data_IF_393221952208
#
_entry.id   IF_393221952208
#
_cell.length_a   1.000
_cell.length_b   1.000
_cell.length_c   1.000
_cell.angle_alpha   90.00
_cell.angle_beta   90.00
_cell.angle_gamma   90.00
#
_symmetry.space_group_name_H-M   'P 1'
#
loop_
_entity.id
_entity.type
_entity.pdbx_description
1 polymer ?
#
# COMPACT_ATOMS: atom_id res chain seq x y z
N UNK A 1 19.83 9.57 20.96
CA UNK A 1 18.66 9.62 20.32
C UNK A 1 18.08 8.64 19.11
N UNK A 2 19.16 8.49 18.34
CA UNK A 2 19.11 7.23 16.97
C UNK A 2 18.54 6.13 17.60
N UNK A 3 18.87 5.94 18.59
CA UNK A 3 18.65 4.40 18.89
C UNK A 3 16.88 4.33 19.90
N UNK A 4 16.89 5.65 19.91
CA UNK A 4 15.03 5.41 20.73
C UNK A 4 13.81 5.65 19.19
N UNK A 5 14.63 6.85 18.37
CA UNK A 5 14.04 6.36 16.78
C UNK A 5 13.96 5.16 16.20
N UNK A 6 15.20 4.17 15.95
CA UNK A 6 14.69 2.97 15.19
C UNK A 6 14.47 1.90 16.13
N UNK A 7 14.12 1.97 17.62
CA UNK A 7 13.51 0.83 18.26
C UNK A 7 11.72 1.24 18.11
N UNK A 8 12.01 2.56 18.14
CA UNK A 8 10.47 2.91 17.56
C UNK A 8 9.82 2.64 16.25
N UNK A 9 10.17 2.60 15.35
CA UNK A 9 10.19 1.71 13.78
C UNK A 9 10.09 0.63 14.33
N UNK A 10 11.18 -0.44 14.85
CA UNK A 10 11.33 -1.90 15.36
C UNK A 10 9.83 -2.36 15.69
N UNK A 11 9.47 -1.44 16.68
CA UNK A 11 8.22 -1.54 17.50
C UNK A 11 6.64 -1.17 16.60
N UNK A 12 6.69 -0.67 15.85
CA UNK A 12 5.95 -0.46 14.83
C UNK A 12 5.50 -1.44 13.93
N UNK A 13 6.96 -1.79 13.30
CA UNK A 13 7.13 -2.99 12.44
C UNK A 13 6.82 -4.20 13.20
N UNK A 14 6.48 -4.41 13.95
CA UNK A 14 6.26 -5.80 14.99
C UNK A 14 4.91 -5.90 15.08
N UNK A 15 4.19 -4.25 14.94
CA UNK A 15 2.97 -4.03 15.47
C UNK A 15 2.56 -3.45 17.13
N UNK A 16 3.88 -3.98 17.79
CA UNK A 16 3.83 -3.47 18.91
C UNK A 16 3.10 -1.62 18.98
N UNK A 17 2.00 -1.45 19.20
CA UNK A 17 1.51 -0.30 18.83
C UNK A 17 1.44 0.68 19.91
N UNK A 18 1.60 0.09 21.12
CA UNK A 18 1.30 0.84 22.59
C UNK A 18 2.65 0.96 23.11
N UNK A 19 4.21 0.38 22.32
CA UNK A 19 5.66 0.18 23.34
C UNK A 19 6.04 2.05 21.93
N UNK A 20 5.66 1.26 20.97
CA UNK A 20 5.33 2.77 19.41
C UNK A 20 5.51 4.04 20.06
N UNK A 21 4.40 4.12 21.01
CA UNK A 21 3.67 5.26 21.50
C UNK A 21 4.66 5.69 22.05
N UNK A 22 4.67 4.78 23.26
CA UNK A 22 5.78 4.79 24.81
C UNK A 22 6.97 5.34 24.39
N UNK A 23 7.52 4.85 23.20
CA UNK A 23 8.97 5.64 22.98
C UNK A 23 8.93 6.62 22.31
N UNK A 24 7.80 6.62 21.00
CA UNK A 24 8.41 8.24 20.87
C UNK A 24 7.24 9.51 21.69
N UNK A 25 6.78 9.00 22.65
CA UNK A 25 6.34 10.16 23.73
C UNK A 25 7.40 10.44 24.18
N UNK A 26 8.33 9.26 25.00
CA UNK A 26 10.11 9.97 24.88
C UNK A 26 10.76 10.58 24.08
N UNK A 27 10.97 10.63 22.87
CA UNK A 27 11.35 11.28 21.92
C UNK A 27 11.20 12.78 22.33
N UNK A 28 9.64 12.88 22.34
CA UNK A 28 9.25 13.87 22.04
C UNK A 28 8.89 14.84 23.45
N UNK A 29 9.50 14.84 24.72
CA UNK A 29 10.16 14.97 25.66
C UNK A 29 11.07 15.72 25.67
N UNK A 30 12.51 15.58 24.59
CA UNK A 30 13.52 16.38 24.17
C UNK A 30 13.33 16.94 23.27
N UNK A 31 12.48 16.57 22.39
CA UNK A 31 12.42 17.58 21.54
C UNK A 31 10.86 17.84 20.77
N UNK A 32 10.20 18.81 21.30
CA UNK A 32 8.35 18.60 21.31
C UNK A 32 8.07 19.15 20.19
N UNK A 33 8.81 19.41 18.99
CA UNK A 33 8.38 19.79 18.06
C UNK A 33 8.82 18.62 16.93
N UNK A 34 9.37 17.68 17.36
CA UNK A 34 9.90 16.52 15.93
C UNK A 34 8.99 16.04 15.31
N UNK A 35 9.07 16.49 14.06
CA UNK A 35 7.73 16.60 13.34
C UNK A 35 7.76 14.81 12.88
N UNK A 36 8.58 14.13 12.67
CA UNK A 36 8.78 12.46 12.45
C UNK A 36 7.91 11.76 13.40
N UNK A 37 8.74 12.18 14.73
CA UNK A 37 8.06 11.89 15.69
C UNK A 37 6.64 11.92 16.47
N UNK A 38 6.16 13.28 15.79
CA UNK A 38 4.65 13.35 16.08
C UNK A 38 3.90 12.48 14.77
N UNK A 39 4.01 12.43 13.47
CA UNK A 39 3.96 11.44 12.61
C UNK A 39 3.95 9.99 13.31
N UNK A 40 4.98 9.32 13.28
CA UNK A 40 4.88 8.09 14.08
C UNK A 40 4.23 8.07 14.92
N UNK A 41 3.94 8.88 16.45
CA UNK A 41 3.01 8.99 17.13
C UNK A 41 1.13 8.60 16.92
N UNK A 42 1.02 9.81 15.89
CA UNK A 42 -0.50 10.12 15.47
C UNK A 42 -0.76 9.18 14.76
N UNK A 43 0.32 8.14 14.42
CA UNK A 43 0.00 6.83 13.24
C UNK A 43 -0.14 5.67 14.64
N UNK A 44 0.57 5.57 15.59
CA UNK A 44 0.29 4.14 16.39
C UNK A 44 -1.03 5.14 17.24
N UNK A 45 -1.48 6.03 17.66
CA UNK A 45 -2.42 6.19 17.90
C UNK A 45 -3.54 5.67 17.17
N UNK A 46 -3.54 5.79 16.12
CA UNK A 46 -4.44 5.51 14.92
C UNK A 46 -4.56 3.89 15.04
N UNK A 47 -3.62 3.05 14.68
CA UNK A 47 -3.60 1.99 14.87
C UNK A 47 -4.08 1.08 16.04
N UNK A 48 -4.23 1.65 17.22
CA UNK A 48 -4.80 1.61 18.68
C UNK A 48 -5.99 1.96 18.72
N UNK A 49 -6.41 2.55 17.79
CA UNK A 49 -8.55 2.86 17.93
C UNK A 49 -8.59 4.11 18.64
N UNK A 50 -7.07 4.70 19.10
CA UNK A 50 -7.13 6.35 19.88
C UNK A 50 -7.63 7.06 19.25
N UNK A 51 -8.46 6.98 17.97
CA UNK A 51 -8.80 8.44 17.06
C UNK A 51 -8.86 9.91 17.36
N UNK A 52 -9.44 10.13 19.08
CA UNK A 52 -9.39 11.09 19.39
C UNK A 52 -7.35 12.08 19.40
N UNK A 53 -6.73 10.53 19.75
CA UNK A 53 -5.29 11.39 19.97
C UNK A 53 -4.85 11.60 19.12
N UNK A 54 -4.66 10.68 18.06
CA UNK A 54 -4.43 10.68 16.67
C UNK A 54 -4.52 12.27 16.09
N UNK A 55 -6.08 12.57 15.76
CA UNK A 55 -6.95 13.73 15.55
C UNK A 55 -6.10 15.00 15.92
N UNK A 56 -5.92 14.65 17.03
CA UNK A 56 -4.92 15.70 17.83
C UNK A 56 -3.57 16.20 17.67
N UNK A 57 -2.78 15.08 17.54
CA UNK A 57 -1.59 15.25 17.04
C UNK A 57 -1.24 15.62 15.51
N UNK A 58 -2.13 14.64 14.61
CA UNK A 58 -2.24 15.31 12.84
C UNK A 58 -2.38 16.75 12.89
N UNK A 59 -3.26 17.28 13.78
CA UNK A 59 -3.89 18.70 13.70
C UNK A 59 -2.67 19.56 14.46
N UNK A 60 -1.92 18.71 15.40
CA UNK A 60 -0.53 19.49 15.61
C UNK A 60 0.26 20.13 14.53
N UNK A 61 1.08 18.45 13.73
CA UNK A 61 1.39 18.42 12.78
C UNK A 61 1.41 19.31 11.80
N UNK A 62 -0.19 19.64 11.99
CA UNK A 62 -0.13 20.91 10.35
C UNK A 62 -0.84 21.79 11.12
N UNK A 63 -0.14 22.36 12.17
CA UNK A 63 0.09 23.92 12.73
C UNK A 63 1.40 24.16 12.36
N UNK A 64 2.74 23.16 12.35
CA UNK A 64 4.14 23.15 12.33
C UNK A 64 4.32 23.45 10.30
N UNK A 65 3.56 22.05 10.02
CA UNK A 65 3.98 22.23 8.67
C UNK A 65 2.45 22.00 8.18
N UNK A 66 1.87 23.00 7.20
CA UNK A 66 0.69 23.00 6.94
C UNK A 66 0.35 21.98 5.39
N UNK A 67 1.51 21.84 5.05
CA UNK A 67 1.93 21.20 3.82
C UNK A 67 2.01 19.44 3.95
N UNK A 68 2.29 19.15 5.04
CA UNK A 68 2.35 17.71 5.23
C UNK A 68 1.55 16.84 4.66
N UNK A 69 1.40 16.34 3.71
CA UNK A 69 0.87 14.98 2.88
C UNK A 69 0.24 14.01 3.79
N UNK A 70 1.49 13.72 4.45
CA UNK A 70 1.36 12.79 5.42
C UNK A 70 0.11 12.57 6.27
N UNK A 71 0.40 13.78 6.91
CA UNK A 71 -0.97 14.46 8.18
C UNK A 71 -1.80 14.97 6.97
N UNK A 72 -2.48 15.39 6.24
CA UNK A 72 -3.29 16.18 5.64
C UNK A 72 -4.10 14.71 5.35
N UNK A 73 -3.66 14.01 4.71
CA UNK A 73 -4.37 12.10 3.89
C UNK A 73 -4.90 11.68 5.08
N UNK A 74 -3.45 11.52 6.37
CA UNK A 74 -4.22 10.90 7.44
C UNK A 74 -5.23 11.22 8.45
N UNK A 75 -5.41 12.53 8.50
CA UNK A 75 -6.40 13.41 9.09
C UNK A 75 -7.83 13.55 8.17
N UNK A 76 -7.95 13.29 7.35
CA UNK A 76 -9.13 13.70 6.61
C UNK A 76 -9.58 11.97 6.51
N UNK A 77 -8.75 10.89 6.71
CA UNK A 77 -9.48 9.43 6.92
C UNK A 77 -9.70 9.33 8.03
N UNK A 78 -8.94 9.79 9.20
CA UNK A 78 -9.58 10.18 10.77
C UNK A 78 -11.32 11.01 10.73
N UNK A 79 -11.44 11.90 9.95
CA UNK A 79 -12.41 12.76 9.87
C UNK A 79 -13.92 11.91 9.65
N UNK A 80 -13.90 10.73 8.84
CA UNK A 80 -14.98 10.14 7.78
C UNK A 80 -15.01 9.22 9.32
N UNK A 81 -14.27 8.77 10.38
CA UNK A 81 -14.30 7.85 11.21
C UNK A 81 -15.75 8.39 12.20
N UNK A 82 -17.11 8.20 12.02
CA UNK A 82 -18.27 8.69 12.84
C UNK A 82 -18.28 8.08 14.21
N UNK A 83 -18.42 9.22 15.46
CA UNK A 83 -17.97 8.75 16.92
C UNK A 83 -19.06 7.72 17.04
N UNK A 84 -20.08 7.31 16.30
CA UNK A 84 -20.82 5.90 17.09
C UNK A 84 -20.70 4.27 16.31
N UNK A 85 -19.37 3.91 15.99
CA UNK A 85 -19.08 2.51 15.57
C UNK A 85 -17.79 2.83 16.19
N UNK A 86 -17.54 2.69 17.58
CA UNK A 86 -16.52 1.84 17.94
C UNK A 86 -16.90 0.28 18.06
N UNK A 87 -16.89 -0.46 16.83
CA UNK A 87 -16.47 -1.64 16.28
C UNK A 87 -15.20 -1.88 17.12
N UNK A 88 -14.80 -1.73 17.91
CA UNK A 88 -13.75 -2.91 18.12
C UNK A 88 -13.47 -3.94 16.90
N UNK A 89 -12.52 -2.85 16.19
CA UNK A 89 -12.17 -4.32 15.05
C UNK A 89 -11.24 -4.95 15.43
N UNK A 90 -11.82 -5.97 16.25
CA UNK A 90 -11.33 -6.97 16.73
C UNK A 90 -10.06 -7.86 15.67
N UNK A 91 -8.70 -7.20 15.97
CA UNK A 91 -7.59 -7.79 15.86
C UNK A 91 -7.60 -8.14 13.71
N UNK A 92 -8.18 -7.01 13.18
CA UNK A 92 -8.61 -7.17 11.50
C UNK A 92 -7.19 -7.05 10.88
N UNK A 93 -6.45 -8.52 10.97
CA UNK A 93 -5.13 -8.85 10.83
C UNK A 93 -4.60 -8.22 9.62
N UNK A 94 -3.92 -6.82 9.92
CA UNK A 94 -2.41 -6.83 9.22
C UNK A 94 -1.58 -8.11 9.21
N UNK A 95 -2.45 -9.17 8.37
CA UNK A 95 -1.12 -9.78 7.78
C UNK A 95 0.22 -9.36 7.50
N UNK A 96 0.65 -9.89 8.12
CA UNK A 96 2.31 -9.58 7.98
C UNK A 96 2.84 -9.91 6.44
N UNK A 97 2.07 -8.87 5.44
CA UNK A 97 2.29 -9.20 4.04
C UNK A 97 3.77 -9.25 3.35
N UNK A 98 4.23 -10.25 3.15
CA UNK A 98 5.37 -10.15 2.67
C UNK A 98 6.15 -8.93 1.97
N UNK A 99 6.74 -8.22 1.86
CA UNK A 99 6.98 -7.48 0.79
C UNK A 99 7.40 -7.86 -0.93
N UNK A 100 7.40 -9.03 -0.82
CA UNK A 100 7.49 -9.99 -1.85
C UNK A 100 6.14 -10.19 -2.47
N UNK A 101 5.10 -10.10 -1.90
CA UNK A 101 3.71 -10.37 -2.72
C UNK A 101 3.15 -8.96 -3.26
N UNK A 102 4.12 -8.07 -3.58
CA UNK A 102 4.15 -6.76 -4.20
C UNK A 102 4.67 -6.44 -6.14
N UNK A 103 5.44 -8.02 -6.03
CA UNK A 103 6.37 -8.09 -6.77
C UNK A 103 5.78 -8.04 -8.20
N UNK A 104 5.91 -7.49 -8.88
CA UNK A 104 5.34 -7.14 -10.03
C UNK A 104 6.17 -8.11 -11.19
N UNK A 105 5.20 -9.09 -11.73
CA UNK A 105 6.12 -10.52 -12.31
C UNK A 105 5.11 -10.04 -14.00
N UNK A 106 5.17 -10.12 -14.95
CA UNK A 106 4.94 -9.72 -16.53
C UNK A 106 4.13 -10.82 -16.74
N UNK A 107 3.24 -10.49 -16.78
CA UNK A 107 1.60 -11.38 -18.05
C UNK A 107 1.18 -12.08 -16.88
N UNK A 108 1.08 -12.18 -15.32
CA UNK A 108 0.82 -12.88 -14.05
C UNK A 108 0.53 -11.66 -13.22
N UNK A 109 0.94 -10.52 -13.05
CA UNK A 109 0.36 -9.33 -12.22
C UNK A 109 0.04 -8.30 -13.08
N UNK A 110 -0.86 -6.98 -12.04
CA UNK A 110 -1.74 -5.59 -12.66
C UNK A 110 -1.95 -5.25 -11.62
N UNK A 111 -1.78 -4.18 -11.70
CA UNK A 111 -2.35 -2.70 -11.26
C UNK A 111 -3.25 -2.06 -11.49
N UNK A 112 -4.34 -1.91 -10.52
CA UNK A 112 -5.61 -1.58 -11.75
C UNK A 112 -6.14 -0.89 -10.62
N UNK A 113 -7.10 -0.03 -10.78
CA UNK A 113 -7.41 1.24 -10.18
C UNK A 113 -9.09 0.93 -10.47
N UNK A 114 -10.03 0.95 -9.24
CA UNK A 114 -11.85 0.33 -9.50
C UNK A 114 -12.15 1.98 -9.97
N UNK A 115 -13.20 1.44 -10.74
CA UNK A 115 -14.00 2.38 -11.32
C UNK A 115 -15.70 1.92 -9.93
N UNK A 116 -16.34 3.16 -10.36
CA UNK A 116 -17.75 3.26 -9.69
C UNK A 116 -17.36 2.53 -8.02
N UNK A 117 -16.37 3.29 -7.16
CA UNK A 117 -15.99 2.95 -5.36
C UNK A 117 -16.75 3.27 -4.95
N UNK A 118 -16.92 2.80 -3.70
CA UNK A 118 -17.83 3.01 -2.82
C UNK A 118 -17.68 4.51 -2.21
N UNK A 119 -18.54 4.85 -1.17
CA UNK A 119 -18.96 5.97 -0.17
C UNK A 119 -17.50 5.88 0.51
N UNK A 120 -16.86 6.97 0.94
CA UNK A 120 -15.73 7.20 1.83
C UNK A 120 -15.67 6.90 3.26
N UNK A 121 -17.05 6.75 3.67
CA UNK A 121 -17.18 6.04 5.17
C UNK A 121 -17.02 4.58 4.79
N UNK A 122 -17.17 3.89 3.77
CA UNK A 122 -16.36 2.68 3.75
C UNK A 122 -15.09 2.34 3.51
N UNK A 123 -14.38 3.38 2.35
CA UNK A 123 -13.09 3.33 2.29
C UNK A 123 -12.59 3.56 3.43
N UNK A 124 -12.67 4.50 3.73
CA UNK A 124 -11.92 5.01 5.30
C UNK A 124 -11.51 4.14 6.31
N UNK A 125 -12.37 2.91 6.39
CA UNK A 125 -11.98 1.94 7.23
C UNK A 125 -11.35 0.93 6.65
N UNK A 126 -11.03 0.87 5.32
CA UNK A 126 -10.16 0.10 4.56
C UNK A 126 -8.51 0.89 4.87
N UNK A 127 -7.73 -0.82 5.23
CA UNK A 127 -6.16 -1.31 4.87
C UNK A 127 -5.60 -0.85 3.62
N UNK A 128 -4.81 -0.46 3.55
CA UNK A 128 -3.61 -0.86 2.69
C UNK A 128 -3.24 -2.62 3.11
N UNK A 129 -3.17 -3.02 2.04
CA UNK A 129 -2.59 -4.77 2.24
C UNK A 129 -3.52 -5.54 2.53
N UNK A 130 -5.30 -5.30 2.86
CA UNK A 130 -6.19 -5.96 3.36
C UNK A 130 -6.44 -6.97 1.72
N UNK A 131 -6.72 -8.01 2.16
CA UNK A 131 -6.54 -8.96 1.23
C UNK A 131 -8.25 -8.80 0.52
N UNK A 132 -8.52 -8.82 -0.46
CA UNK A 132 -9.72 -8.46 -1.43
C UNK A 132 -10.64 -9.57 -2.34
N UNK A 133 -12.01 -9.68 -2.53
CA UNK A 133 -12.05 -11.21 -3.54
C UNK A 133 -12.82 -10.24 -4.64
N UNK A 134 -12.51 -11.08 -5.66
CA UNK A 134 -12.75 -10.85 -7.20
C UNK A 134 -14.57 -11.89 -6.78
N UNK A 135 -15.58 -11.17 -7.54
CA UNK A 135 -16.42 -11.59 -7.58
C UNK A 135 -17.34 -11.29 -8.90
N UNK A 136 -17.18 -12.47 -9.94
CA UNK A 136 -17.34 -12.05 -11.25
C UNK A 136 -19.26 -12.25 -11.18
N UNK A 137 -19.32 -11.27 -12.06
CA UNK A 137 -20.80 -11.03 -13.07
C UNK A 137 -20.44 -11.64 -14.40
N UNK A 138 -21.73 -11.51 -15.23
CA UNK A 138 -21.80 -11.44 -16.46
C UNK A 138 -21.07 -10.75 -17.13
N UNK A 139 -20.87 -9.89 -17.37
CA UNK A 139 -20.22 -8.34 -17.98
C UNK A 139 -19.16 -8.14 -16.95
N UNK A 140 -18.71 -8.19 -15.46
CA UNK A 140 -18.33 -7.00 -14.91
C UNK A 140 -18.09 -7.95 -14.00
N UNK A 141 -16.41 -7.52 -12.93
CA UNK A 141 -15.85 -7.88 -11.91
C UNK A 141 -15.87 -7.31 -10.73
N UNK A 142 -17.13 -7.14 -9.67
CA UNK A 142 -17.06 -6.45 -8.42
C UNK A 142 -16.27 -6.80 -7.87
N UNK A 143 -15.56 -5.97 -6.77
CA UNK A 143 -14.34 -6.38 -5.90
C UNK A 143 -15.13 -6.16 -4.50
N UNK A 144 -15.32 -7.72 -3.55
CA UNK A 144 -15.18 -7.33 -2.05
C UNK A 144 -14.41 -7.24 -1.16
N UNK A 145 -14.57 -6.72 0.06
CA UNK A 145 -13.50 -7.34 1.36
C UNK A 145 -14.52 -8.64 2.10
N UNK A 146 -13.57 -9.09 2.78
CA UNK A 146 -13.62 -10.36 3.72
C UNK A 146 -15.23 -10.42 4.11
N UNK A 147 -16.02 -9.17 4.41
CA UNK A 147 -16.95 -8.93 5.23
C UNK A 147 -18.56 -9.35 3.99
N UNK A 148 -17.83 -9.42 2.60
CA UNK A 148 -18.40 -9.52 1.35
C UNK A 148 -19.20 -8.07 1.03
N UNK A 149 -18.59 -6.64 1.77
CA UNK A 149 -18.98 -5.62 1.56
C UNK A 149 -18.24 -4.99 0.10
N UNK A 150 -19.17 -4.40 -0.62
CA UNK A 150 -18.87 -3.76 -1.79
C UNK A 150 -17.68 -2.80 -2.04
N UNK A 151 -16.84 -2.70 -2.67
CA UNK A 151 -15.52 -1.71 -2.87
C UNK A 151 -15.79 -0.94 -3.77
N UNK A 152 -15.81 -1.61 -5.00
CA UNK A 152 -15.86 -0.65 -6.35
C UNK A 152 -15.93 -2.62 -7.26
N UNK A 153 -15.88 -1.79 -8.79
CA UNK A 153 -15.54 -2.69 -10.09
C UNK A 153 -14.70 -2.64 -10.75
N UNK A 154 -13.77 -3.66 -11.48
CA UNK A 154 -12.70 -3.47 -12.25
C UNK A 154 -13.20 -3.07 -13.60
N UNK A 155 -12.13 -2.19 -14.30
CA UNK A 155 -13.07 -1.60 -15.90
C UNK A 155 -12.73 -2.76 -16.48
N UNK A 156 -14.12 -2.19 -17.46
CA UNK A 156 -14.68 -3.11 -18.38
C UNK A 156 -13.48 -4.43 -19.24
N UNK A 157 -12.74 -3.87 -20.00
CA UNK A 157 -11.80 -4.07 -20.45
C UNK A 157 -10.88 -5.55 -19.47
N UNK A 158 -10.60 -5.22 -18.68
CA UNK A 158 -10.03 -6.09 -17.67
C UNK A 158 -11.22 -6.94 -17.11
N UNK A 159 -12.44 -6.88 -16.88
CA UNK A 159 -13.31 -7.83 -16.24
C UNK A 159 -13.84 -8.70 -17.60
N UNK A 160 -13.94 -8.18 -18.68
CA UNK A 160 -14.11 -9.02 -19.96
C UNK A 160 -12.98 -9.74 -20.36
N UNK A 161 -11.36 -9.66 -19.94
CA UNK A 161 -10.86 -10.92 -19.95
C UNK A 161 -10.94 -11.74 -19.07
N UNK A 162 -11.14 -11.37 -17.77
CA UNK A 162 -10.42 -11.95 -16.33
C UNK A 162 -11.93 -13.20 -16.77
N UNK A 163 -12.95 -12.46 -17.07
CA UNK A 163 -14.15 -13.50 -16.92
C UNK A 163 -14.04 -14.75 -17.74
N UNK A 164 -13.60 -14.37 -18.98
CA UNK A 164 -12.94 -15.51 -19.74
C UNK A 164 -12.22 -17.13 -19.19
N UNK A 165 -11.12 -16.21 -18.57
CA UNK A 165 -9.62 -16.63 -17.60
C UNK A 165 -10.40 -17.37 -16.91
N UNK A 166 -11.19 -16.99 -15.25
CA UNK A 166 -11.73 -17.33 -14.79
C UNK A 166 -12.75 -18.40 -14.98
N UNK A 167 -13.68 -18.60 -16.01
CA UNK A 167 -14.24 -19.62 -16.57
C UNK A 167 -13.25 -20.96 -17.43
N UNK A 168 -12.59 -20.13 -17.48
CA UNK A 168 -11.43 -21.41 -17.99
C UNK A 168 -10.58 -22.68 -17.00
N UNK A 169 -10.78 -21.85 -15.60
CA UNK A 169 -10.53 -22.16 -13.94
C UNK A 169 -8.84 -21.48 -13.53
N UNK A 170 -8.35 -20.21 -13.83
CA UNK A 170 -7.96 -19.68 -13.57
C UNK A 170 -8.18 -19.23 -12.34
N UNK A 171 -7.00 -18.99 -11.45
CA UNK A 171 -7.14 -18.35 -10.09
C UNK A 171 -6.56 -17.03 -9.70
N UNK A 172 -6.77 -16.22 -9.05
CA UNK A 172 -6.28 -14.97 -8.88
C UNK A 172 -6.86 -14.32 -7.28
N UNK A 173 -5.89 -13.77 -6.97
CA UNK A 173 -5.40 -13.15 -5.61
C UNK A 173 -5.41 -11.36 -6.03
N UNK A 174 -6.21 -10.75 -5.23
CA UNK A 174 -6.20 -9.53 -4.80
C UNK A 174 -5.42 -8.85 -3.42
N UNK A 175 -5.20 -7.68 -3.64
CA UNK A 175 -5.19 -6.79 -2.44
C UNK A 175 -4.81 -5.23 -2.72
N UNK A 176 -5.43 -4.69 -1.45
CA UNK A 176 -5.63 -3.13 -1.41
C UNK A 176 -4.19 -2.52 -1.66
N UNK A 177 -3.60 -1.87 -2.60
CA UNK A 177 -2.41 -1.36 -2.61
C UNK A 177 -2.76 0.25 -2.28
N UNK A 178 -3.68 0.75 -2.68
CA UNK A 178 -4.04 2.33 -2.20
C UNK A 178 -5.34 2.65 -2.06
N UNK A 179 -5.65 3.42 -0.85
CA UNK A 179 -6.89 3.94 -1.09
C UNK A 179 -7.08 5.13 -0.52
N UNK A 180 -7.73 6.07 -1.32
CA UNK A 180 -8.23 7.57 -1.29
C UNK A 180 -9.16 7.64 -1.39
N UNK A 181 -9.77 9.35 -1.55
CA UNK A 181 -10.97 9.45 -1.02
C UNK A 181 -12.19 8.86 -1.59
N UNK A 182 -11.58 8.55 -3.21
CA UNK A 182 -12.88 8.35 -4.17
C UNK A 182 -11.69 7.16 -4.98
N UNK A 183 -10.99 6.77 -4.73
CA UNK A 183 -9.66 6.02 -5.40
C UNK A 183 -9.45 4.71 -4.85
N UNK A 184 -9.71 3.35 -5.11
CA UNK A 184 -8.91 2.55 -4.50
C UNK A 184 -7.94 1.52 -5.96
N UNK A 185 -6.80 1.87 -5.27
CA UNK A 185 -5.63 0.85 -6.48
C UNK A 185 -5.88 -0.92 -5.99
N UNK A 186 -5.78 -1.61 -6.34
CA UNK A 186 -5.33 -2.61 -5.92
C UNK A 186 -3.91 -3.35 -7.08
N UNK A 187 -3.70 -4.19 -6.43
CA UNK A 187 -2.50 -5.16 -6.82
C UNK A 187 -3.61 -6.46 -7.22
N UNK A 188 -3.45 -7.13 -8.23
CA UNK A 188 -4.03 -8.36 -8.48
C UNK A 188 -2.71 -9.76 -9.22
N UNK A 189 -2.71 -10.83 -9.08
CA UNK A 189 -1.89 -11.54 -9.25
C UNK A 189 -2.70 -12.85 -9.48
N UNK A 190 -2.51 -13.81 -10.76
CA UNK A 190 -2.52 -14.75 -11.00
C UNK A 190 -2.10 -15.56 -10.21
N UNK A 191 -2.64 -16.52 -9.41
CA UNK A 191 -1.86 -17.62 -8.62
C UNK A 191 -2.39 -18.82 -9.42
N UNK A 192 -2.76 -19.08 -10.40
CA UNK A 192 -3.15 -20.48 -11.18
C UNK A 192 -3.40 -20.52 -12.49
N UNK A 193 -2.68 -20.77 -12.97
CA UNK A 193 -2.89 -21.06 -14.89
C UNK A 193 -3.24 -22.05 -15.51
N UNK A 194 -4.59 -22.43 -16.08
CA UNK A 194 -5.11 -23.57 -16.72
C UNK A 194 -4.08 -23.91 -17.51
N UNK A 195 -3.85 -25.77 -17.84
CA UNK A 195 -3.21 -25.84 -18.73
C UNK A 195 -3.52 -25.28 -20.50
N UNK A 196 -4.72 -25.33 -20.89
CA UNK A 196 -5.23 -24.99 -21.99
C UNK A 196 -5.13 -23.89 -22.22
N UNK A 197 -4.94 -22.96 -21.10
CA UNK A 197 -4.40 -21.08 -22.04
C UNK A 197 -2.52 -20.82 -21.00
N UNK A 198 -1.80 -21.99 -21.14
CA UNK A 198 -0.46 -21.86 -20.85
C UNK A 198 0.11 -20.43 -21.49
N UNK A 199 -0.11 -20.30 -23.03
CA UNK A 199 0.82 -19.23 -23.89
C UNK A 199 -0.08 -17.83 -23.59
N UNK A 200 -1.65 -18.09 -22.95
CA UNK A 200 -2.40 -16.93 -22.52
C UNK A 200 -1.90 -16.21 -21.35
N UNK A 201 -1.05 -14.88 -21.58
CA UNK A 201 -0.75 -14.09 -20.42
C UNK A 201 -2.18 -13.64 -19.43
N UNK A 202 -2.29 -13.57 -18.11
CA UNK A 202 -3.37 -12.78 -17.95
C UNK A 202 -3.55 -11.46 -17.74
N UNK A 203 -2.54 -10.69 -18.22
CA UNK A 203 -2.21 -9.22 -17.92
C UNK A 203 -1.28 -9.01 -19.11
N UNK A 204 -1.79 -8.06 -20.21
CA UNK A 204 -1.14 -7.94 -21.43
C UNK A 204 -0.70 -6.38 -20.93
N UNK A 205 0.56 -6.02 -21.01
CA UNK A 205 0.95 -5.43 -20.64
C UNK A 205 1.27 -4.36 -22.30
N UNK A 206 0.94 -3.27 -22.22
CA UNK A 206 0.53 -3.02 -23.83
C UNK A 206 2.15 -2.31 -24.37
N UNK A 207 3.02 -2.74 -25.25
CA UNK A 207 4.38 -2.46 -25.90
C UNK A 207 5.00 -1.19 -25.58
N UNK A 208 4.45 -0.08 -25.17
CA UNK A 208 5.03 0.90 -24.99
C UNK A 208 5.50 1.35 -23.44
N UNK A 209 4.62 0.54 -22.49
CA UNK A 209 5.07 0.46 -21.20
C UNK A 209 6.11 -0.63 -21.05
N UNK A 210 6.13 -1.49 -21.83
CA UNK A 210 7.37 -2.86 -21.87
C UNK A 210 8.54 -1.76 -22.27
N UNK A 211 8.92 -1.06 -23.51
CA UNK A 211 9.67 -0.08 -23.95
C UNK A 211 10.77 0.99 -22.61
N UNK A 212 9.43 1.21 -22.15
CA UNK A 212 9.77 2.42 -21.04
C UNK A 212 10.06 2.08 -19.55
N UNK A 213 10.17 0.67 -19.44
CA UNK A 213 10.53 -0.60 -18.32
C UNK A 213 11.87 -0.50 -18.79
N UNK A 214 11.78 -1.61 -19.70
CA UNK A 214 13.45 -1.97 -20.14
C UNK A 214 14.03 -0.80 -20.75
N UNK A 215 13.87 0.50 -20.84
CA UNK A 215 14.80 1.42 -20.97
C UNK A 215 15.27 2.06 -19.84
N UNK A 216 14.60 2.11 -18.97
CA UNK A 216 15.26 2.20 -17.31
C UNK A 216 15.84 1.13 -16.74
N UNK A 217 15.85 0.61 -16.90
CA UNK A 217 16.36 -1.07 -16.11
C UNK A 217 17.78 -0.83 -16.88
N UNK A 218 17.55 -0.88 -18.36
CA UNK A 218 19.26 -0.84 -19.13
C UNK A 218 19.58 0.27 -18.87
N UNK A 219 19.35 1.63 -18.91
CA UNK A 219 19.67 2.78 -18.05
C UNK A 219 20.26 2.52 -17.01
N UNK A 220 20.18 2.02 -15.79
CA UNK A 220 20.19 1.85 -14.19
C UNK A 220 21.12 0.81 -14.57
N UNK A 221 21.18 -0.04 -15.45
CA UNK A 221 22.53 -0.98 -15.21
C UNK A 221 23.53 -0.68 -16.19
N UNK A 222 23.02 0.29 -16.66
CA UNK A 222 25.02 0.59 -17.45
C UNK A 222 25.71 2.06 -16.33
N UNK A 223 24.29 2.56 -15.84
CA UNK A 223 25.19 3.81 -14.84
C UNK A 223 25.52 3.38 -13.76
N UNK A 224 25.47 2.40 -13.10
CA UNK A 224 26.13 1.19 -12.40
C UNK A 224 27.44 0.49 -12.45
N UNK A 225 27.66 0.24 -13.71
CA UNK A 225 28.87 -0.23 -15.13
C UNK A 225 29.68 0.92 -14.81
N UNK A 226 29.04 2.05 -15.20
CA UNK A 226 30.08 3.36 -15.42
C UNK A 226 30.97 4.01 -13.65
N UNK A 227 29.88 3.75 -12.85
CA UNK A 227 30.35 4.22 -11.42
C UNK A 227 30.85 2.88 -11.15
N UNK A 228 31.16 1.65 -11.35
CA UNK A 228 32.39 0.70 -11.02
C UNK A 228 33.79 1.21 -11.97
N UNK A 229 33.68 1.27 -12.79
CA UNK A 229 34.92 1.71 -13.48
C UNK A 229 35.45 3.29 -13.11
N UNK A 230 34.27 4.09 -12.57
CA UNK A 230 35.41 5.09 -12.18
C UNK A 230 36.28 4.92 -10.35
N UNK A 231 35.69 4.03 -10.36
CA UNK A 231 36.12 3.58 -8.80
C UNK A 231 37.22 2.84 -8.62
N UNK A 232 37.48 2.16 -10.08
CA UNK A 232 38.86 0.92 -10.17
C UNK A 232 40.24 2.38 -10.56
N UNK A 233 39.52 3.10 -11.40
CA UNK A 233 40.63 4.20 -12.24
C UNK A 233 41.22 4.78 -10.64
N UNK A 234 40.81 4.88 -9.87
CA UNK A 234 41.20 5.74 -8.61
C UNK A 234 42.45 5.34 -7.63
N UNK A 235 42.65 4.60 -7.23
CA UNK A 235 43.36 3.63 -6.62
C UNK A 235 44.81 2.80 -7.62
N UNK A 236 45.28 3.35 -8.72
CA UNK A 236 46.59 3.02 -8.92
C UNK A 236 47.43 4.72 -9.32
N UNK A 237 47.78 5.51 -8.65
CA UNK A 237 48.43 6.70 -8.62
C UNK A 237 48.66 7.50 -7.65
N UNK A 238 49.24 6.78 -6.66
CA UNK A 238 49.90 7.13 -5.45
C UNK A 238 51.11 5.89 -5.26
N UNK A 239 52.14 5.92 -6.11
CA UNK A 239 53.66 5.27 -5.76
C UNK A 239 54.46 6.75 -6.17
#
# INVERSE_FOLDING_TARGET
MLLLVQNAIKSALNQNWAEAIAINKLILKDGKNDLEALIRLAYAYSKMGEINQAKKTYKKILQLDQYNHIALKNFDKLKSYSKNKIIQSKKLTSQNISPYIYLEEPGKTKIVSLIHVSPQSILSKLDTGSLVFLHPKKHTIEIRDQSNVYLGVLPDDLAFRLIRLIKSGNQYEAWIKNVEKNNIILFIKETKRCKRLSNQPSFITPIREYNATSTKIIKQTLENEDEKEESEDQEESEE
#
